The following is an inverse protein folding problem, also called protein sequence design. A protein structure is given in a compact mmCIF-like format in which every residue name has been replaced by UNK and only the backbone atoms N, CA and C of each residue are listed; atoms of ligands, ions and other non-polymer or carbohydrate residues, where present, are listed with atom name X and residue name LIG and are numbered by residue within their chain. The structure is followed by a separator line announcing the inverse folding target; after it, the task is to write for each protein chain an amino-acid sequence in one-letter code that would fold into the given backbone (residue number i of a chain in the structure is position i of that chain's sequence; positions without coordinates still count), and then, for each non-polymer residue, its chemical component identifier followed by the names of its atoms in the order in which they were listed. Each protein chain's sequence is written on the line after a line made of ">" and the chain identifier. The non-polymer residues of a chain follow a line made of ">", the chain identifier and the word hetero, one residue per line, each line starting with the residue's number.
data_IF_372859157826
#
_entry.id   IF_372859157826
#
_cell.length_a   1.000
_cell.length_b   1.000
_cell.length_c   1.000
_cell.angle_alpha   90.00
_cell.angle_beta   90.00
_cell.angle_gamma   90.00
#
_symmetry.space_group_name_H-M   'P 1'
#
loop_
_entity.id
_entity.type
_entity.pdbx_description
1 polymer ?
#
# COMPACT_ATOMS: atom_id res chain seq x y z
N UNK A 1 -8.62 8.00 17.75
CA UNK A 1 -7.51 7.27 17.33
C UNK A 1 -7.91 6.18 16.42
N UNK A 2 -8.40 6.16 15.60
CA UNK A 2 -8.87 4.55 14.78
C UNK A 2 -7.79 3.81 13.93
N UNK A 3 -7.40 2.91 14.20
CA UNK A 3 -6.47 2.14 13.97
C UNK A 3 -7.76 0.92 13.42
N UNK A 4 -7.08 1.78 12.08
CA UNK A 4 -8.05 1.05 10.59
C UNK A 4 -6.99 0.15 10.10
N UNK A 5 -6.58 -1.17 10.60
CA UNK A 5 -6.33 -2.15 9.85
C UNK A 5 -7.10 -2.62 8.75
N UNK A 6 -6.35 -2.08 7.43
CA UNK A 6 -7.08 -1.94 6.21
C UNK A 6 -6.45 -3.06 5.32
N UNK A 7 -6.83 -4.18 4.33
CA UNK A 7 -6.23 -4.94 3.44
C UNK A 7 -6.57 -4.18 2.07
N UNK A 8 -5.02 -4.50 1.13
CA UNK A 8 -5.40 -3.88 0.09
C UNK A 8 -4.53 -4.26 -0.94
N UNK A 9 -4.84 -4.99 -2.35
CA UNK A 9 -4.44 -5.43 -3.22
C UNK A 9 -3.77 -4.76 -4.39
N UNK A 10 -2.48 -4.66 -4.52
CA UNK A 10 -1.81 -3.78 -5.33
C UNK A 10 -0.88 -4.37 -6.70
N UNK A 11 -0.54 -3.66 -7.94
CA UNK A 11 -0.19 -3.94 -8.75
C UNK A 11 1.16 -2.86 -8.60
N UNK A 12 2.76 -3.31 -8.65
CA UNK A 12 3.67 -2.38 -8.56
C UNK A 12 4.91 -2.98 -9.70
N UNK A 13 5.44 -1.73 -10.42
CA UNK A 13 6.50 -1.83 -10.86
C UNK A 13 7.85 -1.28 -10.15
N UNK A 14 8.67 -2.15 -10.21
CA UNK A 14 10.10 -2.34 -9.58
C UNK A 14 11.47 -1.80 -10.71
N UNK A 15 11.82 -1.05 -10.73
CA UNK A 15 13.18 -0.72 -11.71
C UNK A 15 14.36 -0.82 -10.13
N UNK A 16 15.16 -2.04 -11.05
CA UNK A 16 16.56 -2.52 -10.06
C UNK A 16 17.49 -1.52 -10.70
N UNK A 17 18.18 -1.01 -9.34
CA UNK A 17 19.62 -0.42 -9.71
C UNK A 17 20.90 -1.10 -9.04
N UNK A 18 21.34 -1.58 -9.48
CA UNK A 18 22.27 -2.46 -8.61
C UNK A 18 22.15 -3.43 -8.35
N UNK A 19 22.81 -4.67 -7.44
CA UNK A 19 22.65 -6.11 -7.17
C UNK A 19 21.45 -5.84 -6.08
N UNK A 20 21.13 -4.57 -4.68
CA UNK A 20 20.65 -4.75 -3.59
C UNK A 20 19.85 -3.69 -3.60
N UNK A 21 19.44 -2.71 -4.91
CA UNK A 21 18.25 -1.94 -4.40
C UNK A 21 17.62 -2.00 -5.78
N UNK A 22 16.07 -1.38 -5.78
CA UNK A 22 15.62 -1.09 -6.45
C UNK A 22 14.27 0.69 -6.56
N UNK A 23 14.39 1.12 -7.06
CA UNK A 23 13.05 2.16 -6.60
C UNK A 23 11.15 1.36 -7.26
N UNK A 24 10.62 1.36 -6.20
CA UNK A 24 9.40 0.90 -6.59
C UNK A 24 8.57 1.95 -6.72
N UNK A 25 7.30 1.76 -7.66
CA UNK A 25 5.92 2.58 -7.78
C UNK A 25 4.72 1.56 -7.44
N UNK A 26 4.63 0.98 -6.27
CA UNK A 26 3.11 0.13 -6.13
C UNK A 26 2.02 1.34 -6.73
N UNK A 27 0.70 0.78 -7.23
CA UNK A 27 -0.45 0.73 -7.18
C UNK A 27 -1.56 0.26 -6.24
N UNK A 28 -1.65 0.45 -5.26
CA UNK A 28 -2.37 -0.02 -4.28
C UNK A 28 -3.87 0.29 -4.59
N UNK A 29 -5.04 -0.94 -4.59
CA UNK A 29 -6.07 -0.65 -4.06
C UNK A 29 -6.91 -1.00 -2.78
N UNK A 30 -6.83 -0.05 -2.41
CA UNK A 30 -7.50 -0.23 -0.91
C UNK A 30 -9.63 0.23 -0.54
N UNK A 31 -9.86 -1.09 0.22
CA UNK A 31 -11.60 -1.26 0.22
C UNK A 31 -11.85 -1.71 1.58
N UNK A 32 -11.60 -0.58 2.65
CA UNK A 32 -11.84 -1.04 4.09
C UNK A 32 -12.45 -0.05 5.05
N UNK A 33 -13.91 -0.15 5.34
CA UNK A 33 -14.23 0.64 6.49
C UNK A 33 -14.98 1.76 5.89
N UNK A 34 -15.60 1.55 5.03
CA UNK A 34 -16.27 2.36 3.59
C UNK A 34 -15.10 3.65 3.12
N UNK A 35 -13.70 3.09 2.96
CA UNK A 35 -12.81 3.86 2.27
C UNK A 35 -12.32 3.15 1.31
N UNK A 36 -12.91 3.74 -0.08
CA UNK A 36 -12.31 2.76 -1.18
C UNK A 36 -11.34 4.00 -2.13
N UNK A 37 -10.32 3.87 -2.65
CA UNK A 37 -9.06 4.32 -3.40
C UNK A 37 -8.49 3.83 -3.81
N UNK A 38 -7.34 4.60 -4.83
CA UNK A 38 -6.13 4.54 -5.41
C UNK A 38 -5.39 5.10 -5.18
N UNK A 39 -3.80 4.53 -4.29
CA UNK A 39 -2.92 5.12 -3.92
C UNK A 39 -1.73 4.42 -4.16
N UNK A 40 -0.97 5.22 -4.82
CA UNK A 40 0.28 5.33 -5.29
C UNK A 40 1.33 5.59 -4.54
N UNK A 41 2.42 4.80 -4.62
CA UNK A 41 3.54 5.07 -3.57
C UNK A 41 4.87 5.65 -4.43
N UNK A 42 5.79 6.27 -3.85
CA UNK A 42 7.17 5.97 -4.46
C UNK A 42 7.87 5.54 -3.62
N UNK A 43 9.09 4.73 -3.55
CA UNK A 43 9.73 4.08 -2.90
C UNK A 43 11.30 3.71 -2.92
N UNK A 44 12.11 3.43 -2.15
CA UNK A 44 13.20 2.77 -2.15
C UNK A 44 13.24 1.43 -1.68
N UNK A 45 13.71 0.35 -2.36
CA UNK A 45 13.24 -1.06 -1.66
C UNK A 45 15.34 -1.37 -1.23
N UNK A 46 15.46 -1.89 -0.20
CA UNK A 46 16.86 -2.25 -0.18
C UNK A 46 16.48 -4.29 -0.33
N UNK A 47 17.88 -4.73 -1.13
CA UNK A 47 17.77 -6.30 -1.01
C UNK A 47 18.51 -6.83 -0.50
N UNK A 48 18.90 -7.03 1.43
CA UNK A 48 19.99 -7.01 1.64
C UNK A 48 21.11 -8.53 1.28
N UNK A 49 19.77 -9.40 0.69
CA UNK A 49 20.61 -11.04 0.31
C UNK A 49 20.87 -10.80 -1.26
N UNK A 50 20.51 -9.79 -1.65
CA UNK A 50 20.21 -9.54 -3.47
C UNK A 50 18.98 -10.41 -3.63
N UNK A 51 18.51 -9.36 -5.19
CA UNK A 51 17.22 -9.84 -5.11
C UNK A 51 16.90 -10.71 -6.48
N UNK A 52 18.31 -11.44 -6.47
CA UNK A 52 18.18 -12.52 -7.96
C UNK A 52 17.63 -14.15 -7.00
N UNK A 53 17.70 -14.25 -5.67
CA UNK A 53 17.60 -15.63 -4.72
C UNK A 53 16.38 -15.83 -5.61
N UNK A 54 15.77 -17.06 -5.32
CA UNK A 54 14.35 -18.07 -5.11
C UNK A 54 13.47 -16.80 -4.27
N UNK A 55 13.81 -17.21 -2.97
CA UNK A 55 13.76 -16.19 -1.66
C UNK A 55 14.31 -15.01 -1.48
N UNK A 56 13.65 -13.89 -1.57
CA UNK A 56 14.52 -12.48 -1.32
C UNK A 56 13.40 -11.98 -0.56
N UNK A 57 14.17 -11.47 0.39
CA UNK A 57 13.79 -10.75 1.49
C UNK A 57 13.99 -8.71 1.51
N UNK A 58 13.20 -7.79 1.12
CA UNK A 58 13.20 -6.70 0.95
C UNK A 58 13.02 -6.12 1.93
N UNK A 59 13.08 -4.68 2.62
CA UNK A 59 12.57 -3.22 3.47
C UNK A 59 12.85 -2.43 2.65
N UNK A 60 11.60 -1.87 2.84
CA UNK A 60 12.01 -0.17 1.57
C UNK A 60 11.05 1.04 2.24
N UNK A 61 11.45 2.05 2.20
CA UNK A 61 10.74 3.39 2.48
C UNK A 61 9.62 3.81 1.28
N UNK A 62 8.67 4.18 1.31
CA UNK A 62 7.98 4.14 0.77
C UNK A 62 6.98 6.01 1.11
N UNK A 63 7.16 6.96 0.15
CA UNK A 63 6.25 8.02 -0.09
C UNK A 63 4.54 8.06 -0.63
N UNK A 64 3.85 8.43 -0.06
CA UNK A 64 1.98 7.73 -0.34
C UNK A 64 1.72 8.86 -0.47
N UNK A 65 1.04 9.06 -1.89
CA UNK A 65 0.49 10.17 -2.70
C UNK A 65 -1.38 9.32 -3.48
N UNK A 66 -2.11 10.00 -3.07
CA UNK A 66 -3.41 9.35 -3.49
C UNK A 66 -4.83 9.98 -3.15
N UNK A 67 -5.51 9.44 -4.03
CA UNK A 67 -6.99 10.18 -3.54
C UNK A 67 -7.84 9.00 -3.06
N UNK A 68 -8.00 9.20 -1.84
CA UNK A 68 -9.32 7.97 -1.33
C UNK A 68 -10.86 8.72 -1.21
N UNK A 69 -11.76 7.68 -1.71
CA UNK A 69 -13.00 8.31 -0.94
C UNK A 69 -13.54 7.84 0.08
N UNK A 70 -13.53 8.45 1.24
CA UNK A 70 -14.28 8.11 2.18
C UNK A 70 -15.79 8.31 2.58
N UNK A 71 -16.67 7.50 2.30
CA UNK A 71 -17.71 7.11 2.70
C UNK A 71 -18.11 7.60 4.52
N UNK A 72 -19.05 9.20 4.87
CA UNK A 72 -19.15 9.53 5.83
C UNK A 72 -19.89 8.43 6.74
N UNK A 73 -19.48 7.77 7.56
CA UNK A 73 -20.69 6.97 8.90
C UNK A 73 -21.70 7.49 9.43
N UNK A 74 -22.79 7.73 9.62
CA UNK A 74 -24.02 7.75 9.80
C UNK A 74 -24.36 8.93 11.23
N UNK A 75 -24.90 9.98 10.46
CA UNK A 75 -25.75 10.76 11.74
C UNK A 75 -27.06 9.75 12.36
N UNK A 76 -26.79 9.35 13.48
CA UNK A 76 -28.49 8.77 13.76
C UNK A 76 -29.14 9.48 13.70
N UNK A 77 -30.27 9.52 13.25
CA UNK A 77 -31.78 10.59 13.71
C UNK A 77 -32.38 9.67 13.41
N UNK A 78 -33.46 9.60 14.63
CA UNK A 78 -34.42 8.55 14.63
C UNK A 78 -34.90 7.59 13.93
N UNK A 79 -35.49 8.91 12.90
CA UNK A 79 -36.50 7.97 11.41
C UNK A 79 -35.98 8.01 9.96
N UNK A 80 -34.94 8.24 10.18
CA UNK A 80 -34.02 8.21 8.68
C UNK A 80 -32.65 8.35 8.72
N UNK A 81 -32.42 7.19 7.59
CA UNK A 81 -30.93 6.75 7.38
C UNK A 81 -30.77 7.35 6.18
N UNK A 82 -30.15 8.85 6.71
CA UNK A 82 -29.90 9.62 5.54
C UNK A 82 -28.06 9.77 4.69
N UNK A 83 -27.86 9.44 3.89
CA UNK A 83 -26.54 9.28 3.10
C UNK A 83 -26.06 10.74 2.74
N UNK A 84 -25.27 11.22 3.97
CA UNK A 84 -24.12 11.91 3.33
C UNK A 84 -23.15 11.80 2.13
N UNK A 85 -23.39 12.65 1.19
CA UNK A 85 -22.26 12.18 -0.12
C UNK A 85 -20.91 11.56 0.74
N UNK A 86 -20.15 11.04 -0.14
CA UNK A 86 -19.23 10.83 -0.48
C UNK A 86 -17.93 12.00 -0.66
N UNK A 87 -17.21 11.54 0.28
CA UNK A 87 -16.19 12.94 0.36
C UNK A 87 -14.89 12.28 0.04
N UNK A 88 -14.13 13.20 -1.05
CA UNK A 88 -12.95 12.69 -1.76
C UNK A 88 -11.91 13.28 -1.35
N UNK A 89 -10.80 13.29 -0.83
CA UNK A 89 -9.80 13.70 0.01
C UNK A 89 -8.64 13.01 -0.43
N UNK A 90 -7.75 14.03 -0.31
CA UNK A 90 -5.91 13.63 -0.99
C UNK A 90 -5.63 13.18 0.17
N UNK A 91 -4.57 11.94 0.20
CA UNK A 91 -3.73 11.89 1.28
C UNK A 91 -1.97 11.74 0.78
N UNK A 92 -1.52 12.15 2.06
CA UNK A 92 -0.09 12.01 2.07
C UNK A 92 0.67 11.39 2.95
N UNK A 93 1.62 10.70 2.53
CA UNK A 93 2.14 9.64 3.54
C UNK A 93 3.59 8.79 3.92
N UNK A 94 3.49 8.11 4.72
CA UNK A 94 5.02 7.20 4.28
C UNK A 94 4.60 5.99 5.68
N UNK A 95 5.47 5.08 4.43
CA UNK A 95 5.41 3.92 5.25
C UNK A 95 6.56 2.80 4.97
N UNK A 96 7.24 2.28 6.49
CA UNK A 96 8.23 1.32 5.69
C UNK A 96 7.45 0.07 5.25
N UNK A 97 8.28 -0.47 4.37
CA UNK A 97 7.64 -1.65 3.68
C UNK A 97 8.40 -2.59 4.34
N UNK A 98 7.73 -3.66 4.18
CA UNK A 98 8.97 -5.34 4.83
C UNK A 98 8.53 -6.22 3.92
N UNK A 99 9.15 -6.93 3.21
CA UNK A 99 8.62 -7.79 1.91
C UNK A 99 9.53 -8.88 2.02
N UNK A 100 8.92 -10.30 1.49
CA UNK A 100 9.22 -11.51 0.89
C UNK A 100 8.56 -12.12 -0.34
N UNK A 101 9.59 -12.23 -1.26
CA UNK A 101 9.43 -12.63 -2.14
C UNK A 101 10.00 -13.93 -2.43
N UNK A 102 8.75 -14.66 -3.47
CA UNK A 102 9.42 -15.72 -3.85
C UNK A 102 9.28 -16.14 -5.70
N UNK A 103 10.38 -16.38 -6.21
CA UNK A 103 10.53 -15.86 -7.25
C UNK A 103 10.35 -17.77 -8.15
N UNK A 104 9.65 -17.20 -9.05
CA UNK A 104 9.03 -18.58 -9.98
C UNK A 104 9.65 -18.35 -11.88
N UNK A 105 11.07 -18.37 -12.04
CA UNK A 105 11.70 -18.03 -13.34
C UNK A 105 11.06 -16.36 -13.52
N UNK A 106 10.03 -16.44 -14.64
CA UNK A 106 9.72 -14.92 -14.40
C UNK A 106 8.98 -14.40 -14.32
N UNK A 107 7.99 -15.31 -13.48
CA UNK A 107 7.18 -14.69 -12.03
C UNK A 107 7.73 -14.34 -10.57
N UNK A 108 6.75 -13.49 -9.59
CA UNK A 108 7.07 -13.79 -8.53
C UNK A 108 5.99 -13.06 -7.65
N UNK A 109 5.78 -14.11 -6.80
CA UNK A 109 5.25 -13.57 -5.42
C UNK A 109 5.33 -13.00 -4.80
N UNK A 110 4.41 -11.83 -4.53
CA UNK A 110 5.23 -10.74 -3.02
C UNK A 110 4.08 -11.04 -2.18
N UNK A 111 4.37 -11.18 -0.55
CA UNK A 111 4.01 -11.29 0.46
C UNK A 111 5.00 -10.44 1.13
N UNK A 112 4.32 -9.19 1.87
CA UNK A 112 4.48 -7.68 2.21
C UNK A 112 3.45 -7.17 3.52
N UNK A 113 4.40 -6.27 4.50
CA UNK A 113 3.61 -6.05 5.30
C UNK A 113 4.11 -4.01 5.50
N UNK A 114 3.14 -3.13 5.58
CA UNK A 114 3.95 -1.82 5.55
C UNK A 114 2.86 -1.29 6.77
N UNK A 115 3.71 -0.64 7.46
CA UNK A 115 3.59 0.10 8.60
C UNK A 115 4.12 1.66 8.44
N UNK A 116 2.89 2.84 8.86
CA UNK A 116 3.45 4.13 8.38
C UNK A 116 1.83 5.04 8.94
N UNK A 117 2.54 6.33 8.47
CA UNK A 117 1.27 7.50 8.71
C UNK A 117 0.63 8.20 7.62
N UNK A 118 -0.25 8.35 7.90
CA UNK A 118 -1.14 9.10 6.72
C UNK A 118 -1.77 10.43 7.70
N UNK A 119 -1.51 11.68 6.46
CA UNK A 119 -2.06 12.99 6.92
C UNK A 119 -2.66 13.25 5.70
N UNK A 120 -4.29 12.94 6.57
CA UNK A 120 -5.40 13.08 5.88
C UNK A 120 -5.68 14.20 6.43
N UNK A 121 -7.23 14.69 6.52
CA UNK A 121 -7.96 15.48 7.42
C UNK A 121 -7.70 15.36 8.72
N UNK A 122 -7.09 13.80 9.12
CA UNK A 122 -6.20 13.73 10.93
C UNK A 122 -5.57 12.49 10.56
N UNK A 123 -4.60 12.71 11.08
CA UNK A 123 -3.31 12.35 11.08
C UNK A 123 -3.77 10.24 11.40
N UNK A 124 -3.55 9.48 10.59
CA UNK A 124 -3.99 7.92 10.90
C UNK A 124 -2.65 6.91 10.87
N UNK A 125 -2.53 5.98 12.03
CA UNK A 125 -1.32 4.77 11.81
C UNK A 125 -1.89 4.03 11.03
N UNK A 126 -1.49 3.57 9.77
CA UNK A 126 -1.77 2.25 8.84
C UNK A 126 -1.16 1.40 9.48
N UNK A 127 -1.75 -0.68 9.17
CA UNK A 127 -0.62 -1.47 9.24
C UNK A 127 -1.54 -2.19 7.64
N UNK A 128 -0.78 -2.26 7.07
CA UNK A 128 -1.21 -2.75 5.32
C UNK A 128 -0.27 -3.90 5.43
N UNK A 129 -1.50 -5.42 5.26
CA UNK A 129 -0.77 -6.11 4.45
C UNK A 129 -1.00 -6.43 2.99
N UNK A 130 0.41 -6.39 1.62
CA UNK A 130 0.07 -6.40 0.70
C UNK A 130 0.21 -7.97 -0.26
N UNK A 131 -0.78 -8.07 -0.63
CA UNK A 131 0.19 -9.72 -1.65
C UNK A 131 0.29 -8.95 -3.16
N UNK A 132 1.10 -9.55 -4.02
CA UNK A 132 1.18 -8.88 -5.30
C UNK A 132 1.77 -10.28 -5.86
N UNK A 133 1.62 -10.40 -7.46
CA UNK A 133 2.00 -10.84 -8.65
C UNK A 133 2.85 -9.86 -9.69
N UNK A 134 4.17 -9.97 -9.45
CA UNK A 134 4.90 -9.44 -10.52
C UNK A 134 5.64 -10.60 -11.40
N UNK A 135 6.14 -9.27 -12.49
CA UNK A 135 7.02 -10.03 -13.83
C UNK A 135 8.32 -9.48 -14.19
N UNK A 136 8.81 -10.13 -13.93
CA UNK A 136 10.56 -10.14 -14.45
C UNK A 136 10.43 -10.32 -16.12
N UNK A 137 10.96 -9.24 -17.05
CA UNK A 137 11.54 -9.24 -18.04
C UNK A 137 13.01 -9.26 -18.61
N UNK A 138 13.88 -10.06 -17.43
CA UNK A 138 14.81 -10.08 -17.85
C UNK A 138 15.33 -11.66 -18.13
#
# INVERSE_FOLDING_TARGET
>A
MYEEIGTGYGLGFEYFFGKNSAVQIPVIYFSEGGIKGLVSSLGLKLYPYGYKKIFSWSIGSNVKFGRIRVANFHEYNYNKITYKGNVVTNILGFDLQNTLKVRMKRLYFEFGNSFGMTHAKENSLFINSNFGIGFNFR
#
